data_IF_473084008803
#
_entry.id   IF_473084008803
#
_cell.length_a   1.000
_cell.length_b   1.000
_cell.length_c   1.000
_cell.angle_alpha   90.00
_cell.angle_beta   90.00
_cell.angle_gamma   90.00
#
_symmetry.space_group_name_H-M   'P 1'
#
loop_
_entity.id
_entity.type
_entity.pdbx_description
1 polymer ?
#
# COMPACT_ATOMS: atom_id res chain seq x y z
N UNK A 1 3.07 5.12 6.05
CA UNK A 1 4.42 4.12 6.38
C UNK A 1 5.41 5.17 6.08
N UNK A 2 6.05 5.80 7.10
CA UNK A 2 6.79 6.84 7.45
C UNK A 2 8.58 6.56 7.26
N UNK A 3 8.78 5.31 6.94
CA UNK A 3 10.00 4.84 7.33
C UNK A 3 10.69 5.39 6.27
N UNK A 4 11.69 6.22 7.05
CA UNK A 4 12.41 6.91 5.95
C UNK A 4 13.79 5.63 6.06
N UNK A 5 14.17 5.35 4.96
CA UNK A 5 15.38 4.64 4.68
C UNK A 5 16.63 4.99 5.48
N UNK A 6 16.77 6.35 5.68
CA UNK A 6 17.87 6.90 6.64
C UNK A 6 17.23 6.70 8.30
N UNK A 7 16.74 5.75 8.94
CA UNK A 7 16.33 5.26 10.12
C UNK A 7 16.98 4.23 10.24
N UNK A 8 16.91 3.40 9.13
CA UNK A 8 17.20 1.76 9.24
C UNK A 8 19.07 1.42 9.19
N UNK A 9 19.64 2.99 8.07
CA UNK A 9 20.94 2.97 8.08
C UNK A 9 21.74 2.69 9.10
N UNK A 10 23.12 2.47 9.37
CA UNK A 10 24.36 2.92 10.20
C UNK A 10 24.12 4.25 10.39
N UNK A 11 24.84 4.54 11.20
CA UNK A 11 25.40 6.26 11.55
C UNK A 11 26.20 7.32 10.60
N UNK A 12 26.64 6.00 9.48
CA UNK A 12 27.08 6.68 8.41
C UNK A 12 25.86 7.11 7.06
N UNK A 13 25.14 6.17 7.15
CA UNK A 13 24.55 6.41 6.09
C UNK A 13 24.95 5.24 5.02
N UNK A 14 25.89 4.38 4.56
CA UNK A 14 26.55 4.02 3.69
C UNK A 14 25.51 3.11 3.27
N UNK A 15 24.92 1.68 4.17
CA UNK A 15 24.57 0.82 3.82
C UNK A 15 22.99 0.44 3.29
N UNK A 16 22.48 1.88 3.06
CA UNK A 16 21.37 1.74 2.74
C UNK A 16 20.61 0.66 1.25
N UNK A 17 21.54 0.08 0.90
CA UNK A 17 21.53 -0.61 -0.20
C UNK A 17 20.79 -2.11 0.46
N UNK A 18 21.78 -2.61 1.52
CA UNK A 18 21.46 -3.72 2.38
C UNK A 18 20.06 -3.70 2.89
N UNK A 19 19.54 -2.38 3.43
CA UNK A 19 18.38 -2.42 4.25
C UNK A 19 17.35 -1.99 3.03
N UNK A 20 17.42 -1.87 2.26
CA UNK A 20 16.59 -1.86 1.03
C UNK A 20 15.24 -2.83 0.85
N UNK A 21 15.73 -3.86 1.05
CA UNK A 21 14.69 -4.87 0.97
C UNK A 21 14.14 -5.15 2.15
N UNK A 22 14.21 -4.68 3.14
CA UNK A 22 13.37 -4.98 4.79
C UNK A 22 12.42 -3.39 4.12
N UNK A 23 12.99 -2.43 3.72
CA UNK A 23 12.05 -0.97 3.49
C UNK A 23 10.79 -1.67 2.58
N UNK A 24 10.98 -2.22 1.35
CA UNK A 24 10.49 -2.48 0.22
C UNK A 24 9.91 -3.71 0.76
N UNK A 25 9.72 -4.81 1.49
CA UNK A 25 9.14 -5.49 2.33
C UNK A 25 7.75 -5.09 2.98
N UNK A 26 8.33 -3.91 4.00
CA UNK A 26 7.73 -3.30 5.30
C UNK A 26 6.91 -2.35 4.13
N UNK A 27 6.94 -1.94 2.69
CA UNK A 27 6.34 -0.59 2.49
C UNK A 27 4.95 -1.97 1.48
N UNK A 28 5.32 -3.04 0.74
CA UNK A 28 4.56 -4.36 0.40
C UNK A 28 3.25 -4.62 0.92
N UNK A 29 3.58 -4.93 2.28
CA UNK A 29 2.69 -5.58 2.92
C UNK A 29 2.23 -4.67 4.17
N UNK A 30 2.06 -3.18 4.33
CA UNK A 30 1.66 -2.44 4.79
C UNK A 30 0.49 -1.86 4.69
N UNK A 31 -0.42 -1.59 5.13
CA UNK A 31 -1.62 -0.32 4.33
C UNK A 31 -1.14 0.79 4.40
N UNK A 32 -1.43 1.17 2.81
CA UNK A 32 -1.02 2.35 2.38
C UNK A 32 -2.23 3.07 3.02
N UNK A 33 -1.61 4.74 3.36
CA UNK A 33 -2.63 5.68 3.86
C UNK A 33 -3.67 6.15 3.16
N UNK A 34 -3.57 6.57 2.01
CA UNK A 34 -4.57 6.88 0.67
C UNK A 34 -5.34 6.06 0.20
N UNK A 35 -4.40 4.66 0.15
CA UNK A 35 -5.31 3.65 -0.68
C UNK A 35 -6.29 2.60 0.45
N UNK A 36 -5.56 2.61 1.46
CA UNK A 36 -6.51 1.99 2.91
C UNK A 36 -6.35 0.13 2.59
N UNK A 37 -5.22 -0.32 1.50
CA UNK A 37 -4.83 -1.14 1.38
C UNK A 37 -3.47 -1.54 0.76
N UNK A 38 -2.71 -2.84 0.53
CA UNK A 38 -1.49 -2.84 0.80
C UNK A 38 -1.09 -3.25 -0.51
N UNK A 39 0.12 -2.40 -0.89
CA UNK A 39 0.61 -2.43 -2.59
C UNK A 39 0.33 -4.37 -3.39
N UNK A 40 0.92 -5.07 -2.17
CA UNK A 40 1.16 -6.63 -2.74
C UNK A 40 -0.22 -7.27 -2.84
N UNK A 41 -1.56 -6.46 -2.18
CA UNK A 41 -2.76 -7.43 -2.36
C UNK A 41 -3.43 -6.67 -3.68
N UNK A 42 -3.28 -5.46 -3.55
CA UNK A 42 -3.84 -4.84 -4.98
C UNK A 42 -2.89 -5.23 -6.24
N UNK A 43 -1.67 -6.14 -6.34
CA UNK A 43 -0.83 -6.52 -7.40
C UNK A 43 -1.43 -7.78 -7.66
N UNK A 44 -1.18 -8.51 -6.26
CA UNK A 44 -1.63 -10.27 -6.59
C UNK A 44 -2.72 -10.98 -6.28
N UNK A 45 -4.08 -9.83 -6.06
CA UNK A 45 -5.37 -10.41 -5.31
C UNK A 45 -5.56 -11.15 -4.49
N UNK A 46 -4.00 -11.40 -3.67
CA UNK A 46 -4.17 -11.82 -2.48
C UNK A 46 -3.21 -11.10 -0.81
N UNK A 47 -3.46 -11.43 0.01
CA UNK A 47 -2.62 -11.32 1.24
C UNK A 47 -1.23 -11.63 1.11
N UNK A 48 -0.73 -10.93 1.88
CA UNK A 48 1.25 -11.36 2.14
C UNK A 48 1.22 -12.41 2.79
N UNK A 49 1.88 -13.48 3.01
CA UNK A 49 2.02 -14.64 4.21
C UNK A 49 2.95 -13.98 4.68
N UNK A 50 3.18 -13.71 5.72
CA UNK A 50 4.11 -13.65 6.29
C UNK A 50 4.96 -14.82 7.46
N UNK A 51 6.44 -14.74 7.78
CA UNK A 51 6.44 -15.90 8.16
C UNK A 51 6.04 -16.15 9.72
N UNK A 52 5.15 -14.98 10.66
CA UNK A 52 4.61 -15.45 12.01
C UNK A 52 3.19 -15.28 11.51
N UNK A 53 2.50 -15.60 10.44
CA UNK A 53 1.19 -15.97 9.81
C UNK A 53 0.75 -16.88 10.59
N UNK A 54 -0.36 -17.53 11.28
CA UNK A 54 -0.47 -18.56 11.50
C UNK A 54 -0.54 -19.39 10.30
N UNK A 55 0.40 -20.32 9.50
CA UNK A 55 0.09 -20.96 8.28
C UNK A 55 -1.50 -22.05 8.29
N UNK A 56 -2.28 -21.98 8.43
CA UNK A 56 -3.37 -22.57 7.72
C UNK A 56 -2.91 -23.97 7.09
N UNK A 57 -3.30 -25.26 7.35
CA UNK A 57 -2.61 -26.59 6.97
C UNK A 57 -3.32 -26.18 5.06
N UNK A 58 -2.11 -26.24 4.47
CA UNK A 58 -2.13 -26.70 2.98
C UNK A 58 -3.40 -27.87 3.14
N UNK A 59 -4.37 -26.45 2.43
CA UNK A 59 -5.51 -26.97 2.02
C UNK A 59 -5.07 -27.21 0.28
N UNK A 60 -5.10 -28.61 0.09
CA UNK A 60 -4.95 -28.88 -1.36
C UNK A 60 -5.13 -27.72 -2.10
N UNK A 61 -4.72 -27.94 -3.10
CA UNK A 61 -5.70 -26.85 -4.06
C UNK A 61 -6.56 -27.85 -5.00
N UNK A 62 -8.13 -27.53 -4.48
CA UNK A 62 -9.22 -28.04 -5.34
C UNK A 62 -8.78 -27.44 -6.30
N UNK A 63 -8.92 -28.22 -7.96
CA UNK A 63 -9.40 -27.35 -8.49
C UNK A 63 -10.45 -26.11 -9.11
N UNK A 64 -10.41 -25.27 -8.64
CA UNK A 64 -11.53 -24.17 -8.38
C UNK A 64 -11.32 -24.13 -9.71
N UNK A 65 -12.18 -24.25 -10.47
CA UNK A 65 -12.59 -24.00 -11.80
C UNK A 65 -12.54 -22.84 -12.64
N UNK A 66 -13.00 -21.98 -11.61
CA UNK A 66 -13.78 -20.80 -11.23
C UNK A 66 -12.50 -19.39 -10.16
N UNK A 67 -11.51 -19.98 -9.85
CA UNK A 67 -10.75 -19.37 -9.19
C UNK A 67 -10.19 -17.74 -10.13
N UNK A 68 -9.57 -18.02 -11.15
CA UNK A 68 -9.17 -17.01 -12.19
C UNK A 68 -10.39 -15.99 -12.13
N UNK A 69 -11.72 -16.23 -12.34
CA UNK A 69 -12.36 -15.29 -12.12
C UNK A 69 -12.92 -14.45 -10.93
N UNK A 70 -12.83 -15.43 -9.83
CA UNK A 70 -12.92 -14.73 -8.72
C UNK A 70 -11.95 -14.02 -8.12
N UNK A 71 -10.80 -14.00 -8.18
CA UNK A 71 -9.30 -13.51 -8.44
C UNK A 71 -10.20 -11.90 -9.21
N UNK A 72 -10.33 -11.76 -10.18
CA UNK A 72 -10.52 -11.16 -11.11
C UNK A 72 -11.13 -10.08 -10.50
N UNK A 73 -12.74 -10.61 -10.19
CA UNK A 73 -13.35 -9.88 -9.67
C UNK A 73 -13.19 -8.96 -7.86
N UNK A 74 -12.04 -9.97 -7.12
CA UNK A 74 -11.62 -9.13 -6.40
C UNK A 74 -10.73 -7.88 -6.16
N UNK A 75 -9.59 -8.35 -7.68
CA UNK A 75 -9.23 -7.21 -8.08
C UNK A 75 -9.99 -5.75 -8.61
N UNK A 76 -10.76 -6.48 -9.12
CA UNK A 76 -11.41 -4.78 -9.39
C UNK A 76 -12.31 -4.25 -8.17
N UNK A 77 -13.01 -4.80 -7.50
CA UNK A 77 -13.07 -4.45 -5.86
C UNK A 77 -12.47 -3.59 -5.53
N UNK A 78 -10.87 -3.96 -5.19
CA UNK A 78 -10.03 -3.19 -4.32
C UNK A 78 -9.49 -2.21 -5.20
N UNK A 79 -9.55 -2.06 -6.85
CA UNK A 79 -9.17 -1.20 -7.50
C UNK A 79 -10.28 0.29 -7.32
N UNK A 80 -11.48 -0.09 -7.13
CA UNK A 80 -12.21 0.68 -7.36
C UNK A 80 -12.82 1.23 -5.73
N UNK A 81 -12.07 0.68 -4.58
CA UNK A 81 -11.77 1.12 -3.26
C UNK A 81 -10.88 2.10 -3.11
N UNK A 82 -9.72 1.83 -3.95
CA UNK A 82 -8.51 2.36 -3.79
C UNK A 82 -8.61 3.95 -4.23
N UNK A 83 -9.39 3.60 -5.54
CA UNK A 83 -9.98 5.13 -6.58
C UNK A 83 -10.68 6.04 -5.66
N UNK A 84 -11.74 5.48 -5.35
CA UNK A 84 -12.00 6.27 -4.17
C UNK A 84 -11.81 7.08 -2.79
N UNK A 85 -11.04 6.01 -2.33
CA UNK A 85 -10.05 6.66 -1.06
C UNK A 85 -9.27 7.94 -1.84
N UNK A 86 -8.48 7.49 -3.22
CA UNK A 86 -7.59 8.58 -3.56
C UNK A 86 -8.57 9.99 -3.82
N UNK A 87 -9.26 9.98 -4.20
CA UNK A 87 -10.23 10.75 -4.76
C UNK A 87 -10.92 11.78 -3.40
N UNK A 88 -11.28 10.98 -2.57
CA UNK A 88 -11.79 11.28 -1.46
C UNK A 88 -10.05 12.25 -0.39
N UNK A 89 -9.03 11.44 -0.82
CA UNK A 89 -7.83 11.95 -0.12
C UNK A 89 -7.37 13.32 -0.92
N UNK A 90 -7.50 13.75 -2.29
CA UNK A 90 -7.56 14.72 -3.26
C UNK A 90 -8.10 15.87 -2.79
N UNK A 91 -9.38 15.56 -2.44
CA UNK A 91 -10.12 16.80 -2.01
C UNK A 91 -10.02 17.29 -1.11
N UNK A 92 -9.85 16.61 0.43
CA UNK A 92 -9.89 16.75 1.30
C UNK A 92 -8.18 17.48 1.51
N UNK A 93 -7.11 17.34 0.57
CA UNK A 93 -5.81 17.93 0.40
C UNK A 93 -6.09 19.43 0.00
N UNK A 94 -6.76 19.82 -0.95
CA UNK A 94 -7.89 20.69 -1.61
C UNK A 94 -7.96 21.72 -0.64
N UNK A 95 -8.95 20.96 -0.21
CA UNK A 95 -9.48 22.29 1.11
C UNK A 95 -8.83 22.45 1.99
N UNK A 96 -8.20 22.13 2.66
CA UNK A 96 -6.72 22.45 3.33
C UNK A 96 -6.02 23.19 2.96
N UNK A 97 -5.55 22.88 1.88
CA UNK A 97 -4.90 24.05 0.32
C UNK A 97 -5.63 25.80 0.86
N UNK A 98 -6.91 25.44 0.41
CA UNK A 98 -7.66 26.49 -0.21
C UNK A 98 -8.02 27.13 1.20
N UNK A 99 -7.75 26.30 2.50
CA UNK A 99 -8.49 27.04 3.78
C UNK A 99 -7.08 27.73 4.50
N UNK A 100 -5.61 27.47 4.13
CA UNK A 100 -4.87 28.19 4.20
C UNK A 100 -4.14 28.87 3.14
N UNK A 101 -4.52 29.12 2.10
CA UNK A 101 -4.30 30.09 1.04
C UNK A 101 -3.91 31.77 1.54
N UNK A 102 -2.54 32.10 1.61
CA UNK A 102 -3.08 33.63 1.89
C UNK A 102 -3.92 34.35 0.20
N UNK A 103 -4.43 35.35 0.62
CA UNK A 103 -5.12 35.84 -0.63
C UNK A 103 -3.34 36.97 -1.20
N UNK A 104 -2.82 36.76 -1.74
CA UNK A 104 -1.60 37.13 -2.37
C UNK A 104 -2.68 38.15 -3.73
N UNK A 105 -2.92 39.23 -3.01
CA UNK A 105 -3.13 40.68 -3.85
C UNK A 105 -1.91 41.01 -4.75
N UNK A 106 -1.81 40.44 -6.37
CA UNK A 106 -1.06 41.00 -6.77
C UNK A 106 -1.10 42.44 -7.13
N UNK A 107 -0.30 43.50 -7.03
CA UNK A 107 -0.21 44.62 -7.10
C UNK A 107 0.48 45.28 -8.23
#
# INVERSE_FOLDING_TARGET
MDGKIAALCNERRTNWDEVLQYVTFNYNTSIHATTKQTPFEMMYGRQAILPFDQQKEIISLTQDSEHGEKIRIYLEKLVHEARNNIIKNQQQYKTRYDLNRQNLSLK
#
